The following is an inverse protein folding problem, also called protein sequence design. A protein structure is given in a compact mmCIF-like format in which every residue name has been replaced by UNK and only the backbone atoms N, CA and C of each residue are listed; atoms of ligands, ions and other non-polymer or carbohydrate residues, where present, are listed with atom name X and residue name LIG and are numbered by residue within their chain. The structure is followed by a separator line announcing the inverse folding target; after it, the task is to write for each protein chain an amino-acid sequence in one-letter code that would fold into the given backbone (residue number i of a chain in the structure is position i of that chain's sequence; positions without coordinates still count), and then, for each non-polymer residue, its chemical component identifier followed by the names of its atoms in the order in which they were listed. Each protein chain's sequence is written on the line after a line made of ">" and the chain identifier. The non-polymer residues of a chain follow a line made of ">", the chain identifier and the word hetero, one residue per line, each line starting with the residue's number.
data_IF_143434924901
#
_entry.id   IF_143434924901
#
_cell.length_a   1.000
_cell.length_b   1.000
_cell.length_c   1.000
_cell.angle_alpha   90.00
_cell.angle_beta   90.00
_cell.angle_gamma   90.00
#
_symmetry.space_group_name_H-M   'P 1'
#
loop_
_entity.id
_entity.type
_entity.pdbx_description
1 polymer ?
#
# COMPACT_ATOMS: atom_id res chain seq x y z
N UNK A 1 -34.87 34.15 -7.85
CA UNK A 1 -34.59 33.87 -9.15
C UNK A 1 -33.84 34.10 -9.91
N UNK A 2 -33.08 33.61 -10.34
CA UNK A 2 -31.87 34.88 -10.41
C UNK A 2 -32.16 34.98 -12.11
N UNK A 3 -32.12 36.19 -12.25
CA UNK A 3 -32.06 35.90 -14.01
C UNK A 3 -30.66 36.67 -14.75
N UNK A 4 -30.39 35.46 -15.09
CA UNK A 4 -29.13 35.49 -16.20
C UNK A 4 -28.92 36.17 -17.45
N UNK A 5 -28.20 37.31 -17.91
CA UNK A 5 -28.13 38.13 -18.78
C UNK A 5 -27.68 37.28 -19.83
N UNK A 6 -28.08 37.49 -21.26
CA UNK A 6 -27.80 36.84 -22.35
C UNK A 6 -25.89 36.83 -22.51
N UNK A 7 -25.08 38.13 -22.04
CA UNK A 7 -23.90 38.36 -22.23
C UNK A 7 -23.33 37.00 -21.72
N UNK A 8 -23.81 37.09 -20.42
CA UNK A 8 -23.20 36.08 -18.86
C UNK A 8 -23.25 34.57 -19.75
N UNK A 9 -24.42 34.14 -20.28
CA UNK A 9 -24.69 32.70 -21.14
C UNK A 9 -23.81 32.29 -21.79
N UNK A 10 -23.28 33.54 -23.04
CA UNK A 10 -21.97 33.46 -24.14
C UNK A 10 -20.93 33.53 -23.22
N UNK A 11 -20.53 33.80 -22.20
CA UNK A 11 -19.29 33.74 -21.76
C UNK A 11 -19.24 31.80 -20.77
N UNK A 12 -20.55 31.85 -20.71
CA UNK A 12 -20.33 30.61 -19.53
C UNK A 12 -19.88 29.58 -20.72
N UNK A 13 -20.73 29.49 -22.01
CA UNK A 13 -20.54 28.46 -23.10
C UNK A 13 -19.11 28.59 -23.92
N UNK A 14 -18.90 29.58 -24.44
CA UNK A 14 -17.38 29.79 -24.18
C UNK A 14 -15.93 28.97 -23.02
N UNK A 15 -16.42 29.18 -21.74
CA UNK A 15 -15.76 29.09 -21.02
C UNK A 15 -15.78 27.18 -20.89
N UNK A 16 -16.97 26.59 -20.64
CA UNK A 16 -17.61 25.09 -20.93
C UNK A 16 -16.88 24.52 -22.36
N UNK A 17 -16.92 25.47 -23.20
CA UNK A 17 -15.91 25.14 -24.77
C UNK A 17 -14.47 24.63 -24.82
N UNK A 18 -13.99 25.90 -24.04
CA UNK A 18 -12.42 26.09 -23.72
C UNK A 18 -12.17 25.03 -22.58
N UNK A 19 -13.02 24.64 -21.89
CA UNK A 19 -12.43 23.65 -20.86
C UNK A 19 -12.74 22.12 -21.83
N UNK A 20 -13.62 21.79 -22.46
CA UNK A 20 -13.30 20.77 -23.18
C UNK A 20 -12.95 20.45 -24.33
N UNK A 21 -12.05 21.37 -24.55
CA UNK A 21 -10.77 21.51 -25.61
C UNK A 21 -9.58 21.41 -25.18
N UNK A 22 -9.35 21.21 -23.97
CA UNK A 22 -8.28 21.25 -22.78
C UNK A 22 -7.88 20.20 -22.39
N UNK A 23 -9.09 18.51 -22.70
CA UNK A 23 -9.00 17.33 -22.43
C UNK A 23 -8.40 16.43 -23.54
N UNK A 24 -7.19 16.80 -24.71
CA UNK A 24 -6.05 16.31 -25.33
C UNK A 24 -4.98 15.80 -24.49
N UNK A 25 -5.53 14.74 -24.05
CA UNK A 25 -4.66 13.78 -23.96
C UNK A 25 -3.46 13.42 -24.88
N UNK A 26 -2.95 14.25 -24.97
CA UNK A 26 -1.07 13.58 -25.50
C UNK A 26 -0.65 12.49 -25.07
N UNK A 27 -1.40 11.48 -25.49
CA UNK A 27 -0.97 9.46 -26.19
C UNK A 27 0.27 9.81 -26.77
N UNK A 28 1.36 10.41 -26.00
CA UNK A 28 2.18 10.17 -26.19
C UNK A 28 3.12 8.77 -26.19
N UNK A 29 2.61 8.17 -27.37
CA UNK A 29 3.26 6.48 -28.15
C UNK A 29 4.58 6.62 -28.42
N UNK A 30 5.39 7.73 -27.83
CA UNK A 30 6.68 7.22 -27.76
C UNK A 30 7.16 6.44 -27.78
N UNK A 31 7.98 5.92 -28.51
CA UNK A 31 8.89 5.10 -28.76
C UNK A 31 8.33 3.15 -28.12
N UNK A 32 8.01 2.12 -28.99
CA UNK A 32 7.77 1.19 -28.39
C UNK A 32 9.38 0.54 -29.04
N UNK A 33 10.46 0.89 -27.89
CA UNK A 33 11.01 -0.35 -27.23
C UNK A 33 10.19 -1.60 -26.57
N UNK A 34 9.27 -1.86 -27.29
CA UNK A 34 8.41 -2.73 -26.86
C UNK A 34 9.13 -3.63 -25.11
N UNK A 35 8.71 -3.35 -23.89
CA UNK A 35 8.34 -3.90 -22.85
C UNK A 35 8.45 -5.22 -23.43
N UNK A 36 9.16 -6.50 -22.85
CA UNK A 36 9.08 -8.52 -23.30
C UNK A 36 8.39 -8.32 -21.79
N UNK A 37 7.17 -9.63 -22.13
CA UNK A 37 7.16 -10.23 -21.04
C UNK A 37 8.22 -11.15 -20.58
N UNK A 38 9.03 -11.28 -19.78
CA UNK A 38 9.50 -12.51 -19.11
C UNK A 38 8.72 -13.18 -17.97
N UNK A 39 8.02 -15.09 -18.26
CA UNK A 39 7.71 -15.61 -17.46
C UNK A 39 8.77 -16.73 -16.85
N UNK A 40 8.29 -16.82 -15.68
CA UNK A 40 9.33 -17.75 -15.34
C UNK A 40 8.44 -18.42 -14.05
N UNK A 41 9.00 -19.88 -13.61
CA UNK A 41 7.82 -20.88 -12.48
C UNK A 41 9.12 -20.97 -11.80
N UNK A 42 10.62 -21.28 -12.36
CA UNK A 42 11.27 -22.12 -11.17
C UNK A 42 12.21 -20.83 -10.91
N UNK A 43 12.32 -20.07 -10.91
CA UNK A 43 13.48 -18.97 -11.04
C UNK A 43 12.72 -17.25 -11.13
N UNK A 44 12.29 -16.62 -10.16
CA UNK A 44 11.59 -15.25 -9.91
C UNK A 44 12.59 -14.43 -11.08
N UNK A 45 11.86 -13.55 -11.69
CA UNK A 45 12.21 -12.57 -12.47
C UNK A 45 12.94 -11.39 -11.89
N UNK A 46 12.44 -10.68 -10.84
CA UNK A 46 12.83 -9.88 -9.81
C UNK A 46 12.91 -10.19 -8.58
N UNK A 47 14.04 -9.92 -7.94
CA UNK A 47 13.78 -10.27 -6.37
C UNK A 47 14.02 -9.04 -5.53
N UNK A 48 13.43 -8.71 -4.52
CA UNK A 48 13.96 -7.85 -3.56
C UNK A 48 13.40 -8.04 -2.26
N UNK A 49 13.91 -7.43 -1.19
CA UNK A 49 13.91 -7.41 0.56
C UNK A 49 13.53 -5.93 1.01
N UNK A 50 12.77 -6.12 1.21
CA UNK A 50 12.09 -4.54 1.92
C UNK A 50 11.96 -5.08 3.24
N UNK A 51 11.91 -3.49 4.21
CA UNK A 51 11.24 -3.45 5.78
C UNK A 51 10.27 -2.59 5.63
N UNK A 52 8.88 -3.03 5.90
CA UNK A 52 8.09 -2.12 6.18
C UNK A 52 7.60 -1.65 7.77
N UNK A 53 7.65 -1.02 8.20
CA UNK A 53 8.03 -0.41 9.79
C UNK A 53 6.30 0.70 9.93
N UNK A 54 5.54 -0.37 10.65
CA UNK A 54 4.36 0.06 11.41
C UNK A 54 4.48 1.15 13.14
N UNK A 55 3.97 2.24 12.54
CA UNK A 55 3.96 2.77 14.17
C UNK A 55 2.64 3.63 14.36
N UNK A 56 2.17 2.39 15.01
CA UNK A 56 0.94 2.55 15.31
C UNK A 56 0.08 4.20 16.54
N UNK A 57 -0.74 4.91 16.07
CA UNK A 57 -0.99 5.73 16.95
C UNK A 57 -1.12 5.13 18.39
N UNK A 58 -0.44 5.62 19.48
CA UNK A 58 -0.54 5.26 20.64
C UNK A 58 -1.84 5.73 21.93
N UNK A 59 -2.87 6.70 20.89
CA UNK A 59 -3.46 7.19 21.76
C UNK A 59 -3.06 8.80 22.59
N UNK A 60 -1.39 8.75 22.61
CA UNK A 60 -0.98 9.95 23.36
C UNK A 60 -1.13 10.96 22.56
N UNK A 61 -1.13 12.18 23.11
CA UNK A 61 -0.97 13.64 22.60
C UNK A 61 0.01 14.08 21.52
N UNK A 62 0.51 13.08 21.18
CA UNK A 62 1.70 13.00 20.11
C UNK A 62 0.86 12.31 19.17
N UNK A 63 1.01 13.29 17.81
CA UNK A 63 1.11 12.48 16.30
C UNK A 63 2.03 12.35 15.57
N UNK A 64 3.33 12.77 15.98
CA UNK A 64 4.12 13.20 14.74
C UNK A 64 5.26 11.81 14.45
N UNK A 65 4.99 10.90 15.15
CA UNK A 65 5.81 9.50 14.82
C UNK A 65 5.37 8.62 14.58
N UNK A 66 3.48 8.96 14.70
CA UNK A 66 2.28 7.37 13.90
C UNK A 66 2.18 6.87 12.54
N UNK A 67 2.25 6.71 12.25
CA UNK A 67 2.41 6.34 10.59
C UNK A 67 0.35 5.37 10.28
N UNK A 68 0.00 4.54 11.72
CA UNK A 68 -0.75 3.70 11.26
C UNK A 68 -1.50 3.96 12.33
N UNK A 69 -2.88 3.86 12.06
CA UNK A 69 -3.88 4.12 13.01
C UNK A 69 -4.93 3.18 12.92
N UNK A 70 -5.54 2.93 14.27
CA UNK A 70 -7.15 2.18 14.31
C UNK A 70 -8.07 2.76 13.69
N UNK A 71 -8.98 2.05 12.32
CA UNK A 71 -10.11 2.44 12.08
C UNK A 71 -11.16 2.42 12.23
N UNK A 72 -11.12 1.34 13.46
CA UNK A 72 -12.25 0.67 13.91
C UNK A 72 -12.05 0.26 15.22
N UNK A 73 -13.33 0.05 15.83
CA UNK A 73 -12.84 -0.33 17.45
C UNK A 73 -12.82 -2.48 17.13
N UNK A 74 -12.61 -3.02 17.96
CA UNK A 74 -13.07 -4.72 17.68
C UNK A 74 -14.01 -4.63 17.90
N UNK A 75 -14.64 -5.54 17.30
CA UNK A 75 -16.27 -5.86 17.17
C UNK A 75 -16.65 -6.56 18.56
N UNK A 76 -18.12 -6.37 18.51
CA UNK A 76 -19.12 -6.94 19.57
C UNK A 76 -18.30 -9.12 19.58
N UNK A 77 -18.31 -9.21 19.06
CA UNK A 77 -17.97 -10.84 18.98
C UNK A 77 -16.11 -11.12 19.57
N UNK A 78 -15.63 -9.79 19.35
CA UNK A 78 -13.91 -9.93 20.01
C UNK A 78 -14.03 -10.10 21.57
N UNK A 79 -15.51 -9.49 22.48
CA UNK A 79 -15.43 -9.84 23.50
C UNK A 79 -16.59 -10.76 23.96
N UNK A 80 -17.06 -11.29 23.07
CA UNK A 80 -17.55 -12.46 23.19
C UNK A 80 -17.17 -14.12 23.59
N UNK A 81 -15.98 -13.97 22.82
CA UNK A 81 -15.10 -15.03 22.77
C UNK A 81 -14.12 -15.49 24.10
N UNK A 82 -13.67 -16.42 24.51
CA UNK A 82 -13.56 -16.92 25.79
C UNK A 82 -12.18 -16.51 25.95
N UNK A 83 -11.40 -16.04 25.33
CA UNK A 83 -9.87 -15.37 25.43
C UNK A 83 -10.01 -14.11 25.15
N UNK A 84 -10.06 -13.15 26.23
CA UNK A 84 -10.15 -11.76 25.98
C UNK A 84 -8.16 -11.45 25.47
N UNK A 85 -8.31 -10.54 24.74
CA UNK A 85 -6.79 -10.28 23.73
C UNK A 85 -7.23 -10.18 21.92
N UNK A 86 -7.97 -11.09 21.96
CA UNK A 86 -8.15 -10.89 20.55
C UNK A 86 -8.94 -9.27 19.72
N UNK A 87 -8.14 -8.97 18.94
CA UNK A 87 -8.86 -7.86 17.87
C UNK A 87 -9.74 -7.69 17.08
N UNK A 88 -10.45 -9.13 16.96
CA UNK A 88 -11.60 -9.12 15.74
C UNK A 88 -12.19 -8.39 15.11
N UNK A 89 -11.74 -8.28 14.11
CA UNK A 89 -12.93 -6.65 13.17
C UNK A 89 -12.24 -5.53 13.19
N UNK A 90 -11.15 -5.31 14.55
CA UNK A 90 -10.21 -4.02 14.32
C UNK A 90 -9.45 -3.65 12.89
N UNK A 91 -9.42 -2.67 12.34
CA UNK A 91 -8.79 -2.51 11.46
C UNK A 91 -7.83 -1.43 11.56
N UNK A 92 -7.11 -1.29 11.03
CA UNK A 92 -6.04 -0.28 10.52
C UNK A 92 -5.47 0.07 9.59
N UNK A 93 -5.45 1.60 9.29
CA UNK A 93 -4.90 2.25 8.62
C UNK A 93 -3.84 2.47 8.30
N UNK A 94 -2.69 2.33 7.37
CA UNK A 94 -1.26 2.95 7.28
C UNK A 94 -0.78 3.63 6.20
N UNK A 95 0.26 4.65 6.51
CA UNK A 95 1.24 5.02 5.32
C UNK A 95 2.97 4.79 5.68
N UNK A 96 3.04 3.65 5.95
CA UNK A 96 4.21 3.15 6.49
C UNK A 96 5.34 3.50 5.89
N UNK A 97 6.48 3.91 6.32
CA UNK A 97 7.85 3.84 5.64
C UNK A 97 8.70 2.70 5.33
N UNK A 98 9.13 2.50 4.01
CA UNK A 98 10.01 0.77 3.75
C UNK A 98 11.30 1.58 3.54
N UNK A 99 11.72 0.90 3.68
CA UNK A 99 13.70 0.51 3.63
C UNK A 99 14.21 -0.55 3.04
N UNK A 100 15.32 -0.30 2.72
CA UNK A 100 16.01 -1.58 1.94
C UNK A 100 16.53 -2.33 3.00
N UNK A 101 17.00 -1.23 4.17
CA UNK A 101 17.68 -2.13 5.73
C UNK A 101 16.60 -2.07 6.88
N UNK A 102 17.41 -2.58 8.40
CA UNK A 102 16.46 -2.54 9.10
C UNK A 102 16.04 -1.65 9.30
N UNK A 103 17.06 -0.49 9.36
CA UNK A 103 17.47 0.77 10.10
C UNK A 103 15.90 1.46 9.47
N UNK A 104 15.14 2.14 10.96
CA UNK A 104 14.22 3.45 10.86
C UNK A 104 14.87 4.56 10.34
N UNK A 105 14.67 5.62 9.38
CA UNK A 105 15.35 6.65 9.04
C UNK A 105 14.51 7.88 10.16
N UNK A 106 15.79 8.59 10.70
CA UNK A 106 15.38 9.75 11.62
C UNK A 106 14.70 10.58 11.49
N UNK A 107 13.69 10.71 10.14
CA UNK A 107 12.42 11.10 9.54
C UNK A 107 11.88 10.73 8.90
N UNK A 108 10.62 10.42 9.67
CA UNK A 108 9.75 9.95 8.50
C UNK A 108 9.73 10.70 7.03
N UNK A 109 9.95 11.95 6.84
CA UNK A 109 9.79 12.30 5.52
C UNK A 109 10.88 11.60 4.68
N UNK A 110 12.06 11.17 5.49
CA UNK A 110 12.92 10.89 4.17
C UNK A 110 13.28 9.60 3.15
N UNK A 111 11.81 8.96 3.40
CA UNK A 111 11.80 7.90 2.91
C UNK A 111 10.71 8.07 1.49
N UNK A 112 11.59 7.08 0.52
CA UNK A 112 10.93 7.42 -0.72
C UNK A 112 10.40 6.40 -1.20
N UNK A 113 10.29 5.41 -0.32
CA UNK A 113 9.41 4.09 -0.45
C UNK A 113 8.18 4.12 0.80
N UNK A 114 7.06 3.87 0.24
CA UNK A 114 5.57 4.01 1.03
C UNK A 114 5.17 2.46 1.34
N UNK A 115 4.65 1.87 2.39
CA UNK A 115 3.34 0.79 2.04
C UNK A 115 2.33 1.99 2.54
N UNK A 116 1.28 1.60 1.79
CA UNK A 116 -0.19 2.27 2.05
C UNK A 116 -1.37 1.28 2.36
N UNK A 117 -2.03 1.20 2.84
CA UNK A 117 -3.31 0.16 3.18
C UNK A 117 -3.64 0.19 4.47
N UNK A 118 -3.52 -1.23 4.32
CA UNK A 118 -4.82 -1.20 5.77
C UNK A 118 -4.17 -2.81 6.22
N UNK A 119 -4.48 -3.01 6.95
CA UNK A 119 -4.94 -4.47 7.77
C UNK A 119 -5.85 -4.70 8.57
N UNK A 120 -6.49 -5.60 8.35
CA UNK A 120 -7.32 -6.17 9.48
C UNK A 120 -7.28 -7.77 10.42
N UNK A 121 -7.57 -7.59 11.68
CA UNK A 121 -7.54 -8.92 12.60
C UNK A 121 -8.78 -9.65 12.34
N UNK A 122 -9.14 -11.10 12.01
CA UNK A 122 -9.70 -12.25 11.28
C UNK A 122 -9.41 -12.96 12.12
N UNK A 123 -8.53 -13.32 12.99
CA UNK A 123 -8.53 -14.66 13.92
C UNK A 123 -9.15 -14.37 15.38
N UNK A 124 -10.41 -15.35 15.52
CA UNK A 124 -11.22 -15.27 16.97
C UNK A 124 -10.71 -16.37 18.08
N UNK A 125 -9.42 -16.73 17.45
CA UNK A 125 -9.26 -17.58 18.84
C UNK A 125 -7.62 -17.59 18.71
N UNK A 126 -6.77 -17.20 17.38
CA UNK A 126 -5.30 -16.68 17.65
C UNK A 126 -5.43 -15.58 17.15
N UNK A 127 -4.31 -14.71 16.93
CA UNK A 127 -4.07 -13.61 16.13
C UNK A 127 -3.76 -13.79 14.87
N UNK A 128 -4.49 -13.21 14.30
CA UNK A 128 -4.29 -13.24 12.54
C UNK A 128 -4.43 -12.28 11.82
N UNK A 129 -3.93 -11.48 10.65
CA UNK A 129 -4.09 -10.56 10.14
C UNK A 129 -4.29 -11.14 8.85
N UNK A 130 -5.19 -9.75 8.31
CA UNK A 130 -5.56 -9.86 6.57
C UNK A 130 -4.61 -8.35 6.21
N UNK A 131 -3.95 -8.44 5.28
CA UNK A 131 -3.35 -7.20 4.51
C UNK A 131 -4.21 -7.01 3.12
N UNK A 132 -4.33 -5.73 3.11
CA UNK A 132 -3.92 -5.20 1.25
C UNK A 132 -3.56 -4.18 1.40
N UNK A 133 -2.29 -3.71 0.59
CA UNK A 133 -1.95 -2.45 0.85
C UNK A 133 -0.90 -2.31 -0.37
N UNK A 134 -0.08 -1.21 -0.70
CA UNK A 134 0.46 -1.05 -1.60
C UNK A 134 1.78 -0.40 -1.74
N UNK A 135 2.59 -0.99 -2.24
CA UNK A 135 4.41 -0.43 -1.83
C UNK A 135 4.46 0.55 -3.28
N UNK A 136 4.65 1.70 -2.88
CA UNK A 136 4.55 2.79 -3.25
C UNK A 136 6.14 3.19 -3.24
N UNK A 137 6.90 3.08 -4.84
CA UNK A 137 8.23 3.41 -5.14
C UNK A 137 8.17 4.86 -5.62
N UNK A 138 9.11 5.73 -4.82
CA UNK A 138 9.13 7.07 -5.77
C UNK A 138 10.40 7.65 -5.53
N UNK A 139 11.24 6.74 -6.15
CA UNK A 139 12.84 6.93 -6.06
C UNK A 139 13.13 7.33 -7.75
N UNK A 140 14.26 7.59 -7.72
CA UNK A 140 15.33 7.50 -8.67
C UNK A 140 15.50 6.45 -9.65
N UNK A 141 15.20 5.58 -8.85
CA UNK A 141 15.67 3.86 -9.18
C UNK A 141 14.92 3.07 -9.46
N UNK A 142 13.54 3.74 -8.81
CA UNK A 142 12.04 2.68 -9.10
C UNK A 142 10.77 3.50 -8.92
N UNK A 143 9.93 3.79 -10.32
CA UNK A 143 9.05 4.24 -9.68
C UNK A 143 7.70 3.89 -10.22
N UNK A 144 7.09 3.58 -8.96
CA UNK A 144 5.97 3.01 -9.59
C UNK A 144 5.25 2.17 -8.59
N UNK A 145 4.64 1.32 -8.83
CA UNK A 145 3.49 0.50 -7.24
C UNK A 145 3.19 -1.38 -7.78
N UNK A 146 3.34 -1.70 -6.61
CA UNK A 146 3.03 -2.96 -6.11
C UNK A 146 2.20 -3.48 -5.42
N UNK A 147 0.79 -3.96 -5.65
CA UNK A 147 -0.06 -4.04 -4.88
C UNK A 147 -0.25 -5.43 -4.14
N UNK A 148 -0.58 -5.68 -3.16
CA UNK A 148 -0.22 -7.00 -2.09
C UNK A 148 -1.58 -6.80 -1.42
N UNK A 149 -2.12 -8.63 -1.41
CA UNK A 149 -3.10 -8.76 -0.49
C UNK A 149 -2.99 -10.54 0.27
N UNK A 150 -3.35 -10.11 1.19
CA UNK A 150 -3.70 -12.23 1.63
C UNK A 150 -3.89 -12.11 2.71
N UNK A 151 -3.66 -13.49 3.73
CA UNK A 151 -4.10 -13.44 4.75
C UNK A 151 -2.31 -13.49 5.16
N UNK A 152 -2.28 -13.11 6.63
CA UNK A 152 -1.40 -13.00 7.56
C UNK A 152 -1.49 -13.66 8.77
N UNK A 153 -1.46 -15.15 8.93
CA UNK A 153 -1.62 -15.82 9.77
C UNK A 153 -0.40 -15.54 11.00
N UNK A 154 -0.28 -16.09 11.88
CA UNK A 154 1.17 -16.04 12.95
C UNK A 154 1.60 -17.28 13.07
N UNK A 155 1.94 -17.34 11.70
CA UNK A 155 3.51 -18.34 11.67
C UNK A 155 4.55 -17.60 11.66
N UNK A 156 5.55 -18.59 11.32
CA UNK A 156 7.16 -18.04 11.08
C UNK A 156 7.84 -17.13 9.85
N UNK A 157 6.73 -17.52 8.64
CA UNK A 157 6.95 -17.02 7.15
C UNK A 157 5.29 -17.33 7.03
N UNK A 158 4.90 -16.21 5.97
CA UNK A 158 3.82 -15.83 5.09
C UNK A 158 3.84 -15.38 3.91
N UNK A 159 3.12 -15.93 3.18
CA UNK A 159 3.23 -16.16 1.56
C UNK A 159 1.77 -15.21 1.14
N UNK A 160 2.44 -13.75 0.68
CA UNK A 160 0.46 -12.86 0.23
C UNK A 160 1.15 -12.74 -1.20
N UNK A 161 -0.01 -12.34 -2.08
CA UNK A 161 0.49 -12.13 -3.18
C UNK A 161 0.30 -10.63 -3.60
N UNK A 162 1.44 -10.83 -4.42
CA UNK A 162 1.65 -9.60 -5.45
C UNK A 162 0.66 -9.67 -6.52
N UNK A 163 -0.59 -8.99 -6.69
CA UNK A 163 -1.63 -8.85 -7.72
C UNK A 163 -1.82 -8.31 -8.60
N UNK A 164 -0.35 -7.01 -8.93
CA UNK A 164 -0.45 -6.42 -9.62
C UNK A 164 0.43 -5.61 -9.44
N UNK A 165 1.13 -4.38 -10.26
CA UNK A 165 2.06 -3.16 -10.42
C UNK A 165 1.70 -2.35 -11.35
N UNK A 166 2.45 -1.26 -11.03
CA UNK A 166 2.31 0.15 -12.15
C UNK A 166 3.55 0.66 -12.41
N UNK A 167 3.53 1.43 -13.34
CA UNK A 167 4.99 2.26 -13.71
C UNK A 167 6.41 0.77 -14.17
N UNK A 168 7.02 1.37 -13.28
CA UNK A 168 8.34 -0.06 -13.49
C UNK A 168 7.60 -1.10 -13.16
N UNK A 169 6.86 -1.47 -12.57
CA UNK A 169 6.32 -2.91 -12.05
C UNK A 169 4.92 -2.96 -12.72
N UNK A 170 4.75 -2.73 -14.38
CA UNK A 170 3.81 -3.09 -14.86
C UNK A 170 3.11 -4.39 -15.43
N UNK A 171 1.92 -4.71 -14.79
CA UNK A 171 1.37 -5.71 -15.37
C UNK A 171 2.26 -7.20 -14.51
N UNK A 172 3.23 -6.95 -13.49
CA UNK A 172 4.15 -8.02 -12.47
C UNK A 172 2.77 -8.93 -12.01
N UNK A 173 3.60 -10.15 -11.44
CA UNK A 173 2.79 -11.13 -11.12
C UNK A 173 3.97 -11.29 -10.21
N UNK A 174 3.63 -11.93 -8.74
CA UNK A 174 4.59 -12.40 -7.74
C UNK A 174 3.80 -12.79 -6.43
N UNK A 175 5.10 -13.29 -5.15
CA UNK A 175 4.84 -13.45 -4.06
C UNK A 175 5.63 -12.59 -2.97
N UNK A 176 5.24 -12.42 -2.12
CA UNK A 176 6.08 -11.69 -0.77
C UNK A 176 5.82 -12.41 -0.01
N UNK A 177 6.70 -12.50 0.82
CA UNK A 177 7.21 -13.90 1.97
C UNK A 177 7.37 -13.31 3.03
N UNK A 178 6.35 -12.87 3.91
CA UNK A 178 6.51 -11.83 5.07
C UNK A 178 6.91 -12.09 6.13
N UNK A 179 7.83 -12.06 6.90
CA UNK A 179 8.31 -12.28 8.15
C UNK A 179 8.48 -10.98 9.11
N UNK A 180 8.13 -11.58 10.97
CA UNK A 180 8.25 -10.24 11.89
C UNK A 180 9.27 -10.19 12.13
N UNK A 181 9.87 -9.49 11.98
CA UNK A 181 11.65 -9.20 12.11
C UNK A 181 11.78 -7.89 13.58
N UNK A 182 10.93 -7.49 14.14
CA UNK A 182 11.14 -7.20 15.19
C UNK A 182 9.65 -6.12 15.34
N UNK A 183 8.90 -6.77 16.97
CA UNK A 183 8.12 -6.08 17.72
C UNK A 183 8.01 -5.34 19.24
N UNK A 184 7.92 -3.97 19.22
CA UNK A 184 7.45 -3.78 20.64
C UNK A 184 5.87 -3.16 21.06
N UNK A 185 5.50 -4.13 21.91
CA UNK A 185 4.37 -4.31 22.48
C UNK A 185 3.41 -3.90 21.47
N UNK A 186 2.43 -2.57 21.61
CA UNK A 186 1.35 -2.90 20.26
C UNK A 186 1.39 -1.65 19.40
N UNK A 187 2.49 -1.22 19.44
CA UNK A 187 2.87 0.35 19.47
C UNK A 187 3.78 0.32 18.13
N UNK A 188 4.83 -0.65 17.66
CA UNK A 188 5.49 -0.71 16.62
C UNK A 188 5.71 -2.50 16.43
N UNK A 189 5.82 -2.88 15.14
CA UNK A 189 6.26 -3.60 14.31
C UNK A 189 7.31 -3.38 12.95
N UNK A 190 8.24 -4.51 12.61
CA UNK A 190 8.57 -4.45 11.56
C UNK A 190 8.66 -5.44 10.99
N UNK A 191 8.07 -5.89 9.60
CA UNK A 191 8.19 -6.78 8.75
C UNK A 191 8.96 -6.83 7.52
N UNK A 192 10.19 -7.72 7.63
CA UNK A 192 10.16 -8.39 6.53
C UNK A 192 9.72 -8.73 5.48
N UNK A 193 10.05 -8.02 4.27
CA UNK A 193 8.91 -8.29 3.37
C UNK A 193 10.03 -8.82 2.17
N UNK A 194 9.96 -10.27 1.66
CA UNK A 194 10.74 -10.72 0.36
C UNK A 194 9.67 -10.78 -0.78
N UNK A 195 10.18 -10.04 -1.65
CA UNK A 195 9.38 -10.04 -2.69
C UNK A 195 9.86 -10.81 -4.31
N UNK A 196 9.25 -11.74 -4.45
CA UNK A 196 9.73 -12.58 -5.80
C UNK A 196 8.33 -11.91 -6.94
N UNK A 197 9.31 -11.22 -7.90
CA UNK A 197 8.20 -11.53 -9.55
C UNK A 197 8.52 -12.44 -10.10
N UNK A 198 7.27 -13.23 -10.81
CA UNK A 198 7.26 -13.92 -11.49
C UNK A 198 6.93 -13.91 -13.16
N UNK A 199 6.29 -13.14 -12.54
CA UNK A 199 5.57 -11.93 -14.12
C UNK A 199 6.50 -11.01 -13.96
N UNK A 200 7.30 -10.15 -15.17
CA UNK A 200 7.72 -8.87 -15.50
C UNK A 200 7.79 -8.35 -16.63
N UNK A 201 7.70 -7.00 -16.85
CA UNK A 201 7.63 -6.84 -17.97
C UNK A 201 9.06 -5.90 -18.38
N UNK A 202 10.22 -6.58 -19.22
CA UNK A 202 11.53 -5.78 -19.23
C UNK A 202 11.82 -5.28 -20.55
#
# INVERSE_FOLDING_TARGET
>A
MATWSKPSLIAAVIFLLVSLLSSASVANGGRSGGRRLVRSYDEPCKEMRLYLHDILYDYSNSTSNSTSAAATKPTALSAAVSNPGFFFGRMVVFNDPVTEGRALPPSLEETVVRAQGLYLYDGKVVFDAWFAFTVVFNSTAHQGTLNLMGADPNTEMRDISVVGGTGDFFMSRGVATLRTDAFEGFTYFRLQMDIKLYECYV
#
